data_IF_572907812959
#
_entry.id   IF_572907812959
#
_cell.length_a   1.000
_cell.length_b   1.000
_cell.length_c   1.000
_cell.angle_alpha   90.00
_cell.angle_beta   90.00
_cell.angle_gamma   90.00
#
_symmetry.space_group_name_H-M   'P 1'
#
loop_
_entity.id
_entity.type
_entity.pdbx_description
1 polymer ?
#
# COMPACT_ATOMS: atom_id res chain seq x y z
N UNK A 1 -43.45 -45.07 36.60
CA UNK A 1 -43.34 -44.10 38.08
C UNK A 1 -42.14 -43.60 38.27
N UNK A 2 -41.46 -42.49 37.24
CA UNK A 2 -39.66 -42.07 38.00
C UNK A 2 -39.68 -40.55 37.19
N UNK A 3 -40.20 -39.73 37.56
CA UNK A 3 -39.86 -38.49 37.13
C UNK A 3 -39.79 -36.97 38.31
N UNK A 4 -39.43 -38.10 39.58
CA UNK A 4 -39.80 -37.11 40.72
C UNK A 4 -37.89 -36.54 40.64
N UNK A 5 -37.35 -37.22 40.49
CA UNK A 5 -35.74 -37.44 40.72
C UNK A 5 -34.31 -36.09 39.89
N UNK A 6 -35.13 -36.11 38.61
CA UNK A 6 -34.35 -35.07 37.80
C UNK A 6 -34.39 -33.84 38.20
N UNK A 7 -35.68 -33.20 38.79
CA UNK A 7 -35.30 -32.05 38.87
C UNK A 7 -35.15 -31.01 40.38
N UNK A 8 -34.85 -32.32 40.94
CA UNK A 8 -33.86 -31.86 42.20
C UNK A 8 -32.45 -31.59 41.68
N UNK A 9 -31.76 -32.11 40.92
CA UNK A 9 -30.45 -32.50 40.54
C UNK A 9 -29.95 -31.03 40.22
N UNK A 10 -30.77 -30.69 38.47
CA UNK A 10 -30.88 -29.77 37.89
C UNK A 10 -30.90 -28.40 38.81
N UNK A 11 -31.65 -27.96 40.03
CA UNK A 11 -31.43 -26.65 40.85
C UNK A 11 -30.00 -26.47 41.69
N UNK A 12 -29.69 -27.57 42.18
CA UNK A 12 -28.53 -27.71 42.92
C UNK A 12 -27.40 -27.37 41.64
N UNK A 13 -27.43 -27.78 40.80
CA UNK A 13 -26.04 -27.46 39.51
C UNK A 13 -26.42 -25.61 39.25
N UNK A 14 -27.19 -25.36 39.72
CA UNK A 14 -27.47 -23.70 39.02
C UNK A 14 -27.02 -23.35 40.21
N UNK A 15 -27.65 -23.87 41.47
CA UNK A 15 -27.37 -22.92 42.95
C UNK A 15 -25.37 -22.42 42.68
N UNK A 16 -24.73 -24.42 42.39
CA UNK A 16 -23.12 -24.03 42.30
C UNK A 16 -22.34 -23.19 41.41
N UNK A 17 -23.32 -23.04 40.28
CA UNK A 17 -22.72 -22.08 38.75
C UNK A 17 -22.58 -20.86 39.44
N UNK A 18 -23.72 -20.18 40.43
CA UNK A 18 -24.50 -19.39 40.83
C UNK A 18 -23.07 -18.86 41.48
N UNK A 19 -23.19 -19.36 42.86
CA UNK A 19 -21.52 -19.31 43.63
C UNK A 19 -20.36 -19.17 43.21
N UNK A 20 -20.31 -20.35 42.24
CA UNK A 20 -18.30 -19.97 41.68
C UNK A 20 -18.37 -18.51 40.66
N UNK A 21 -19.17 -18.21 40.12
CA UNK A 21 -19.24 -16.65 39.25
C UNK A 21 -19.41 -15.74 39.99
N UNK A 22 -19.76 -16.16 41.45
CA UNK A 22 -19.86 -14.56 42.01
C UNK A 22 -18.71 -14.93 43.01
N UNK A 23 -17.65 -15.75 42.93
CA UNK A 23 -16.43 -15.71 43.68
C UNK A 23 -15.18 -15.24 43.13
N UNK A 24 -15.24 -15.85 41.79
CA UNK A 24 -14.40 -15.29 40.87
C UNK A 24 -14.00 -13.94 40.35
N UNK A 25 -15.06 -13.09 40.36
CA UNK A 25 -14.79 -11.83 40.17
C UNK A 25 -15.79 -10.63 40.82
N UNK A 26 -14.64 -10.32 41.98
CA UNK A 26 -15.30 -9.95 43.21
C UNK A 26 -15.26 -7.76 42.52
N UNK A 27 -14.87 -8.10 41.30
CA UNK A 27 -14.70 -6.40 41.01
C UNK A 27 -16.15 -6.27 39.61
N UNK A 28 -17.57 -7.43 39.73
CA UNK A 28 -18.23 -7.04 38.55
C UNK A 28 -19.81 -7.17 39.56
N UNK A 29 -19.21 -6.58 40.89
CA UNK A 29 -20.73 -6.21 41.80
C UNK A 29 -21.17 -4.60 40.79
N UNK A 30 -21.66 -4.87 39.54
CA UNK A 30 -22.44 -3.70 38.77
C UNK A 30 -22.52 -2.48 39.76
N UNK A 31 -21.58 -1.07 39.65
CA UNK A 31 -21.86 -0.38 39.90
C UNK A 31 -22.89 0.58 41.19
N UNK A 32 -22.98 -0.33 42.30
CA UNK A 32 -23.94 0.29 42.97
C UNK A 32 -25.75 -0.19 43.00
N UNK A 33 -25.95 -0.99 41.64
CA UNK A 33 -27.19 -1.50 41.10
C UNK A 33 -28.40 -2.20 41.89
N UNK A 34 -27.37 -3.24 42.71
CA UNK A 34 -28.28 -4.18 43.80
C UNK A 34 -28.83 -3.30 44.56
N UNK A 35 -27.61 -1.90 45.55
CA UNK A 35 -28.19 -0.85 46.27
C UNK A 35 -29.37 -0.25 45.94
N UNK A 36 -29.16 0.11 44.60
CA UNK A 36 -30.42 1.10 43.83
C UNK A 36 -31.46 0.41 43.67
N UNK A 37 -31.44 -1.04 43.21
CA UNK A 37 -32.90 -1.64 43.31
C UNK A 37 -33.74 -1.95 44.94
N UNK A 38 -32.58 -1.94 45.53
CA UNK A 38 -33.00 -2.70 47.13
C UNK A 38 -33.08 -0.91 48.00
N UNK A 39 -33.20 0.26 47.28
CA UNK A 39 -33.30 1.24 47.83
C UNK A 39 -35.06 1.20 48.53
N UNK A 40 -35.22 2.06 49.29
CA UNK A 40 -36.64 2.29 50.24
C UNK A 40 -37.23 3.36 49.81
N UNK A 41 -36.61 4.23 49.16
CA UNK A 41 -36.83 5.81 49.36
C UNK A 41 -36.89 6.09 47.21
N UNK A 42 -38.10 6.33 47.02
CA UNK A 42 -38.17 6.70 45.69
C UNK A 42 -37.18 7.65 45.05
N UNK A 43 -36.81 8.82 45.64
CA UNK A 43 -36.13 9.74 45.34
C UNK A 43 -34.62 9.57 44.85
N UNK A 44 -34.08 8.80 45.74
CA UNK A 44 -32.78 8.20 46.07
C UNK A 44 -32.68 7.60 44.63
N UNK A 45 -33.47 6.37 43.97
CA UNK A 45 -33.55 5.68 42.86
C UNK A 45 -33.40 6.68 41.65
N UNK A 46 -34.32 7.95 41.69
CA UNK A 46 -34.13 9.00 40.47
C UNK A 46 -32.33 9.30 40.68
N UNK A 47 -31.93 10.14 41.58
CA UNK A 47 -31.05 10.80 41.39
C UNK A 47 -29.55 9.36 41.38
N UNK A 48 -29.51 8.40 41.37
CA UNK A 48 -28.60 7.19 40.91
C UNK A 48 -28.71 6.83 39.74
N UNK A 49 -30.16 6.65 38.93
CA UNK A 49 -30.31 6.98 37.61
C UNK A 49 -29.66 8.00 36.86
N UNK A 50 -30.07 9.35 37.31
CA UNK A 50 -28.84 10.68 36.60
C UNK A 50 -28.06 9.92 36.93
N UNK A 51 -27.27 9.73 38.22
CA UNK A 51 -25.79 9.53 38.03
C UNK A 51 -25.17 8.39 37.22
N UNK A 52 -25.75 7.76 36.83
CA UNK A 52 -25.51 6.15 35.77
C UNK A 52 -25.94 6.82 34.45
N UNK A 53 -26.37 7.38 34.14
CA UNK A 53 -26.73 8.13 32.89
C UNK A 53 -25.33 9.04 32.42
N UNK A 54 -24.96 10.28 33.24
CA UNK A 54 -24.12 10.87 33.80
C UNK A 54 -22.98 10.17 32.72
N UNK A 55 -22.68 9.49 33.55
CA UNK A 55 -21.55 8.67 33.47
C UNK A 55 -21.32 7.84 32.70
N UNK A 56 -22.69 7.20 32.21
CA UNK A 56 -22.59 6.04 30.46
C UNK A 56 -22.42 7.34 29.29
N UNK A 57 -22.72 8.72 29.46
CA UNK A 57 -23.01 9.74 28.61
C UNK A 57 -21.43 9.85 28.45
N UNK A 58 -21.06 10.54 29.16
CA UNK A 58 -19.17 10.67 29.06
C UNK A 58 -18.42 9.25 29.06
N UNK A 59 -18.52 8.04 29.08
CA UNK A 59 -18.44 6.75 28.85
C UNK A 59 -18.17 6.87 27.71
N UNK A 60 -19.26 6.89 26.91
CA UNK A 60 -19.58 6.85 25.18
C UNK A 60 -18.84 7.96 24.75
N UNK A 61 -18.96 9.41 25.47
CA UNK A 61 -18.53 10.67 24.39
C UNK A 61 -16.60 10.02 24.62
N UNK A 62 -16.07 9.37 25.37
CA UNK A 62 -14.94 9.30 25.20
C UNK A 62 -13.97 8.31 24.53
N UNK A 63 -14.89 7.36 24.84
CA UNK A 63 -14.76 6.06 23.47
C UNK A 63 -15.13 6.54 21.85
N UNK A 64 -15.93 7.54 22.04
CA UNK A 64 -16.33 7.92 20.75
C UNK A 64 -15.24 9.10 20.18
N UNK A 65 -14.39 10.03 21.06
CA UNK A 65 -14.01 10.54 20.79
C UNK A 65 -12.44 9.80 20.91
N UNK A 66 -11.99 9.02 21.46
CA UNK A 66 -11.04 8.08 20.99
C UNK A 66 -11.01 7.45 19.55
N UNK A 67 -12.05 6.50 19.29
CA UNK A 67 -12.38 6.19 18.00
C UNK A 67 -12.20 7.12 16.83
N UNK A 68 -12.64 8.02 17.30
CA UNK A 68 -12.53 9.36 15.92
C UNK A 68 -11.03 9.77 16.07
N UNK A 69 -10.15 9.87 16.90
CA UNK A 69 -8.81 10.26 17.14
C UNK A 69 -7.80 8.89 16.49
N UNK A 70 -8.68 7.58 16.65
CA UNK A 70 -7.65 6.49 15.95
C UNK A 70 -8.19 6.55 14.50
N UNK A 71 -9.11 6.75 13.99
CA UNK A 71 -9.61 7.24 12.88
C UNK A 71 -8.69 8.06 11.70
N UNK A 72 -8.74 8.96 12.37
CA UNK A 72 -8.74 10.51 11.82
C UNK A 72 -6.85 10.50 11.80
N UNK A 73 -6.44 10.03 12.75
CA UNK A 73 -4.73 10.25 12.91
C UNK A 73 -3.99 8.70 14.01
N UNK A 74 -4.25 8.45 12.99
CA UNK A 74 -3.25 7.06 13.49
C UNK A 74 -1.87 7.50 13.83
N UNK A 75 -1.72 7.42 15.45
CA UNK A 75 -0.43 7.83 15.65
C UNK A 75 0.68 6.79 16.22
N UNK A 76 0.31 5.71 15.44
CA UNK A 76 1.05 4.20 15.24
C UNK A 76 1.12 4.73 14.26
N UNK A 77 2.68 4.60 13.20
CA UNK A 77 3.93 4.71 12.37
C UNK A 77 3.46 3.51 11.85
N UNK A 78 1.88 3.39 11.12
CA UNK A 78 2.23 2.36 9.93
C UNK A 78 2.78 3.08 8.66
N UNK A 79 4.27 3.23 8.82
CA UNK A 79 4.74 4.12 7.51
C UNK A 79 5.04 2.82 6.63
N UNK A 80 3.52 3.36 5.92
CA UNK A 80 3.47 2.64 4.40
C UNK A 80 4.45 2.26 3.92
N UNK A 81 5.20 1.29 3.53
CA UNK A 81 6.65 1.12 2.93
C UNK A 81 6.34 1.87 1.61
N UNK A 82 5.51 2.19 0.98
CA UNK A 82 5.32 3.06 -0.20
C UNK A 82 5.88 4.50 0.69
N UNK A 83 5.13 5.44 0.99
CA UNK A 83 5.34 6.57 1.79
C UNK A 83 6.91 6.67 2.28
N UNK A 84 7.85 5.51 2.80
CA UNK A 84 9.32 5.86 2.86
C UNK A 84 9.72 6.09 1.35
N UNK A 85 9.32 5.24 0.24
CA UNK A 85 10.06 5.47 -1.16
C UNK A 85 9.69 7.09 -1.54
N UNK A 86 8.48 7.29 -1.38
CA UNK A 86 8.23 8.23 -1.94
C UNK A 86 8.97 9.99 -1.06
N UNK A 87 8.46 9.58 0.09
CA UNK A 87 9.90 10.25 0.69
C UNK A 87 11.04 10.65 0.85
N UNK A 88 11.71 9.80 1.07
CA UNK A 88 13.23 9.20 0.89
C UNK A 88 13.94 8.49 -0.03
N UNK A 89 12.78 7.71 -0.87
CA UNK A 89 13.75 7.64 -2.68
C UNK A 89 13.91 9.16 -3.39
N UNK A 90 14.82 8.49 -4.25
CA UNK A 90 15.23 9.52 -5.26
C UNK A 90 13.78 10.45 -5.70
N UNK A 91 14.53 11.72 -5.46
CA UNK A 91 13.67 12.94 -5.58
C UNK A 91 13.92 13.43 -7.33
N UNK A 92 13.11 13.75 -8.12
CA UNK A 92 12.77 14.64 -9.46
C UNK A 92 13.87 15.64 -9.10
N UNK A 93 13.57 16.25 -8.66
CA UNK A 93 14.77 17.84 -8.14
C UNK A 93 16.42 17.67 -7.96
N UNK A 94 16.22 16.22 -7.54
CA UNK A 94 17.62 15.94 -7.17
C UNK A 94 18.05 15.00 -8.11
N UNK A 95 17.99 14.42 -8.72
CA UNK A 95 18.23 13.58 -10.11
C UNK A 95 17.96 14.20 -11.17
N UNK A 96 17.29 14.92 -11.80
CA UNK A 96 17.06 15.51 -13.05
C UNK A 96 17.48 17.29 -12.76
N UNK A 97 18.51 17.33 -13.72
CA UNK A 97 19.05 18.99 -13.91
C UNK A 97 18.32 19.89 -14.76
N UNK A 98 17.92 19.39 -16.71
CA UNK A 98 17.75 19.68 -17.37
C UNK A 98 16.90 19.25 -18.39
N UNK A 99 16.25 19.21 -18.79
CA UNK A 99 15.36 18.53 -19.60
C UNK A 99 14.87 19.80 -20.93
N UNK A 100 15.16 19.42 -22.43
CA UNK A 100 14.69 20.13 -23.54
C UNK A 100 14.26 18.89 -24.65
N UNK A 101 13.22 19.36 -24.73
CA UNK A 101 13.08 18.53 -26.36
C UNK A 101 13.16 19.93 -27.55
N UNK A 102 13.89 19.05 -28.38
CA UNK A 102 14.15 20.26 -29.47
C UNK A 102 14.69 21.46 -29.16
N UNK A 103 13.55 22.65 -29.53
CA UNK A 103 14.18 24.30 -28.90
C UNK A 103 13.83 24.24 -27.74
N UNK A 104 12.72 23.65 -27.17
CA UNK A 104 11.80 23.99 -25.73
C UNK A 104 12.69 23.07 -24.99
N UNK A 105 12.71 24.17 -23.82
CA UNK A 105 13.28 23.51 -22.23
C UNK A 105 11.58 23.09 -21.42
N UNK A 106 11.97 22.18 -21.21
CA UNK A 106 10.84 21.46 -20.54
C UNK A 106 11.04 21.19 -18.92
N UNK A 107 9.62 21.38 -18.04
CA UNK A 107 9.94 21.26 -16.89
C UNK A 107 10.03 20.29 -16.60
N UNK A 108 10.99 19.20 -16.13
CA UNK A 108 11.78 17.71 -15.49
C UNK A 108 10.94 17.22 -14.85
N UNK A 109 10.38 17.56 -14.11
CA UNK A 109 9.93 16.82 -12.79
C UNK A 109 7.97 17.03 -13.18
N UNK A 110 8.13 17.67 -14.63
CA UNK A 110 6.33 17.22 -15.18
C UNK A 110 6.33 16.43 -16.23
N UNK A 111 7.63 16.02 -17.06
CA UNK A 111 7.73 15.27 -17.70
C UNK A 111 8.24 13.76 -17.31
N UNK A 112 8.69 13.76 -16.18
CA UNK A 112 9.42 12.24 -15.33
C UNK A 112 8.44 11.88 -14.57
N UNK A 113 7.23 11.24 -14.45
CA UNK A 113 6.39 10.63 -13.56
C UNK A 113 7.48 9.38 -12.82
N UNK A 114 6.96 9.38 -11.59
CA UNK A 114 7.59 8.59 -10.54
C UNK A 114 6.85 7.00 -10.65
N UNK A 115 7.76 6.35 -10.91
CA UNK A 115 7.36 4.88 -11.47
C UNK A 115 8.18 3.89 -10.58
N UNK A 116 7.22 2.89 -10.19
CA UNK A 116 8.23 1.50 -9.36
C UNK A 116 7.97 0.36 -10.13
N UNK A 117 9.32 -0.49 -10.40
CA UNK A 117 10.00 -1.37 -10.48
C UNK A 117 10.38 -2.28 -9.78
N UNK A 118 10.04 -3.85 -10.10
CA UNK A 118 10.43 -4.83 -9.76
C UNK A 118 12.15 -4.91 -9.05
N UNK A 119 12.53 -5.26 -7.81
CA UNK A 119 13.91 -5.39 -7.29
C UNK A 119 14.36 -3.57 -7.44
N UNK A 120 14.12 -2.91 -7.94
CA UNK A 120 14.85 -1.27 -8.60
C UNK A 120 14.07 -0.41 -7.32
N UNK A 121 12.61 -0.35 -6.82
CA UNK A 121 12.12 0.69 -6.01
C UNK A 121 11.85 2.26 -7.03
N UNK A 122 11.65 2.91 -6.37
CA UNK A 122 11.58 3.96 -7.19
C UNK A 122 11.87 4.55 -8.26
N UNK A 123 11.49 4.66 -9.74
CA UNK A 123 12.37 4.94 -10.82
C UNK A 123 11.84 6.25 -11.80
N UNK A 124 11.76 7.15 -12.98
CA UNK A 124 11.23 7.79 -13.34
C UNK A 124 10.89 7.40 -14.84
N UNK A 125 9.62 7.51 -15.37
CA UNK A 125 9.25 7.30 -16.74
C UNK A 125 9.17 8.64 -17.03
N UNK A 126 9.16 8.79 -18.54
CA UNK A 126 8.81 9.62 -19.29
C UNK A 126 7.15 9.78 -19.55
N UNK A 127 6.00 10.86 -19.64
CA UNK A 127 5.22 10.86 -20.61
C UNK A 127 5.51 10.50 -21.32
N UNK A 128 4.11 10.09 -22.26
CA UNK A 128 3.95 10.43 -23.90
C UNK A 128 4.36 11.98 -24.44
N UNK A 129 5.61 11.57 -25.34
CA UNK A 129 6.62 12.72 -25.74
C UNK A 129 6.58 12.38 -27.53
N UNK A 130 6.28 13.75 -28.13
CA UNK A 130 6.21 12.97 -29.68
C UNK A 130 7.23 14.28 -30.36
N UNK A 131 8.38 13.72 -30.88
CA UNK A 131 9.02 14.34 -31.24
C UNK A 131 8.27 15.02 -32.81
N UNK A 132 8.46 16.44 -32.59
CA UNK A 132 8.05 17.78 -33.77
C UNK A 132 9.26 17.97 -34.75
N UNK A 133 10.08 18.21 -34.41
CA UNK A 133 11.66 18.03 -35.40
C UNK A 133 11.84 16.87 -36.31
N UNK A 134 13.13 17.65 -36.62
CA UNK A 134 13.71 16.27 -37.38
C UNK A 134 14.82 15.91 -36.28
N UNK A 135 14.90 14.70 -36.59
CA UNK A 135 16.49 13.68 -35.93
C UNK A 135 17.12 14.47 -35.19
N UNK A 136 17.87 15.38 -35.19
CA UNK A 136 19.12 16.23 -33.83
C UNK A 136 18.40 17.21 -33.53
N UNK A 137 17.70 18.00 -34.29
CA UNK A 137 16.82 18.93 -34.06
C UNK A 137 15.56 18.92 -33.00
N UNK A 138 15.34 17.46 -32.80
CA UNK A 138 13.99 17.20 -32.05
C UNK A 138 14.26 15.95 -30.88
N UNK A 139 15.40 15.66 -30.68
CA UNK A 139 16.26 15.26 -29.68
C UNK A 139 15.46 14.97 -28.51
N UNK A 140 15.38 14.55 -27.29
CA UNK A 140 15.36 14.65 -26.04
C UNK A 140 16.69 14.26 -25.39
N UNK A 141 16.40 15.72 -24.82
CA UNK A 141 18.12 15.75 -23.83
C UNK A 141 17.85 15.73 -22.53
N UNK A 142 18.39 15.27 -22.07
CA UNK A 142 18.09 14.73 -20.67
C UNK A 142 19.33 14.91 -19.63
N UNK A 143 19.27 16.06 -18.73
CA UNK A 143 21.23 16.26 -18.21
C UNK A 143 20.58 15.31 -16.97
N UNK A 144 21.33 14.63 -16.03
CA UNK A 144 21.52 13.80 -14.81
C UNK A 144 22.30 14.36 -13.78
N UNK A 145 22.15 14.85 -12.38
CA UNK A 145 22.99 14.59 -11.35
C UNK A 145 22.89 13.72 -10.67
N UNK A 146 24.31 13.93 -10.54
CA UNK A 146 24.68 12.45 -8.94
C UNK A 146 23.79 12.38 -8.45
N UNK A 147 23.19 11.17 -8.23
CA UNK A 147 22.27 11.27 -7.02
C UNK A 147 22.99 10.60 -5.51
N UNK A 148 22.32 11.33 -4.71
CA UNK A 148 22.59 10.96 -3.18
C UNK A 148 22.46 9.68 -3.13
N UNK A 149 23.90 9.37 -2.27
CA UNK A 149 24.52 7.92 -1.92
C UNK A 149 23.95 7.87 -0.82
N UNK A 150 23.30 6.91 0.15
CA UNK A 150 22.76 6.20 1.17
C UNK A 150 23.91 5.71 2.41
N UNK A 151 25.45 4.86 1.26
CA UNK A 151 26.29 4.36 1.70
C UNK A 151 27.90 4.92 0.82
N UNK A 152 28.43 5.66 1.40
CA UNK A 152 29.90 6.24 0.59
C UNK A 152 30.65 5.29 0.34
N UNK A 153 30.42 4.63 1.08
CA UNK A 153 32.08 2.92 1.76
C UNK A 153 31.65 1.95 0.32
N UNK A 154 30.48 1.99 0.01
CA UNK A 154 30.26 0.95 -1.03
C UNK A 154 31.18 0.97 -1.89
N UNK A 155 32.26 0.22 -2.33
CA UNK A 155 33.06 0.42 -3.43
C UNK A 155 32.50 -0.81 -5.11
N UNK A 156 31.15 0.04 -5.56
CA UNK A 156 30.43 -0.96 -6.21
C UNK A 156 30.34 0.58 -7.66
N UNK A 157 30.32 -0.02 -8.81
CA UNK A 157 30.16 0.37 -9.84
C UNK A 157 29.04 1.69 -9.82
N UNK A 158 28.71 2.74 -10.02
CA UNK A 158 27.93 3.53 -10.21
C UNK A 158 27.04 3.38 -11.53
N UNK A 159 25.81 2.83 -11.71
CA UNK A 159 25.20 2.57 -12.72
C UNK A 159 24.00 2.98 -12.68
N UNK A 160 23.68 3.88 -13.85
CA UNK A 160 22.10 4.87 -13.95
C UNK A 160 21.74 3.22 -15.29
N UNK A 161 20.26 2.73 -15.03
CA UNK A 161 19.76 2.15 -15.92
C UNK A 161 18.61 2.77 -16.64
N UNK A 162 18.99 2.87 -18.01
CA UNK A 162 17.53 3.15 -18.79
C UNK A 162 16.90 1.80 -19.10
N UNK A 163 15.55 2.16 -19.46
CA UNK A 163 14.82 1.37 -20.41
C UNK A 163 14.41 1.89 -21.25
N UNK A 164 14.13 1.33 -22.56
CA UNK A 164 13.32 1.75 -23.42
C UNK A 164 12.03 1.05 -24.06
N UNK A 165 11.32 1.06 -23.53
CA UNK A 165 10.04 0.40 -24.03
C UNK A 165 8.35 1.37 -24.41
N UNK A 166 7.83 0.13 -24.90
CA UNK A 166 6.63 1.14 -25.14
C UNK A 166 5.88 1.51 -23.59
N UNK A 167 5.28 2.63 -23.83
CA UNK A 167 4.42 3.55 -23.05
C UNK A 167 3.23 2.73 -22.24
N UNK A 168 3.72 1.66 -21.63
CA UNK A 168 2.75 0.86 -21.06
C UNK A 168 2.60 1.58 -19.10
N UNK A 169 1.98 0.84 -18.54
CA UNK A 169 2.15 0.94 -17.57
C UNK A 169 2.70 -0.37 -16.64
N UNK A 170 3.13 -1.48 -17.61
CA UNK A 170 3.91 -2.40 -17.12
C UNK A 170 5.58 -2.19 -17.88
N UNK A 171 6.69 -2.05 -17.03
CA UNK A 171 7.97 -1.86 -17.99
C UNK A 171 8.77 -3.50 -17.40
N UNK A 172 9.21 -3.83 -18.28
CA UNK A 172 9.99 -5.07 -18.07
C UNK A 172 11.23 -4.38 -17.70
N UNK A 173 12.29 -5.71 -17.07
CA UNK A 173 13.34 -5.35 -16.54
C UNK A 173 14.58 -5.31 -17.82
N UNK A 174 14.23 -5.66 -18.87
CA UNK A 174 15.00 -5.30 -20.23
C UNK A 174 14.14 -5.43 -21.58
N UNK A 175 15.44 -4.19 -22.43
CA UNK A 175 16.64 -4.28 -22.17
C UNK A 175 17.25 -3.15 -21.35
N UNK A 176 18.58 -3.56 -20.67
CA UNK A 176 18.66 -2.73 -20.12
C UNK A 176 20.02 -1.76 -20.66
N UNK A 177 20.09 -0.74 -20.66
CA UNK A 177 21.12 0.62 -20.96
C UNK A 177 21.81 0.90 -20.06
N UNK A 178 22.43 0.82 -19.75
CA UNK A 178 24.26 1.13 -18.40
C UNK A 178 24.55 2.75 -19.43
N UNK A 179 24.25 3.89 -18.57
CA UNK A 179 24.36 5.11 -18.08
C UNK A 179 25.99 5.41 -17.17
N UNK A 180 26.58 5.54 -17.68
CA UNK A 180 28.03 6.09 -17.01
C UNK A 180 28.44 7.61 -16.33
N UNK A 181 28.57 7.92 -15.37
CA UNK A 181 28.51 9.15 -15.29
C UNK A 181 29.82 10.06 -16.03
N UNK A 182 29.80 11.26 -16.22
CA UNK A 182 30.03 11.80 -17.12
C UNK A 182 30.65 11.85 -18.39
N UNK A 183 29.24 10.67 -18.99
CA UNK A 183 29.80 10.36 -20.37
C UNK A 183 28.83 10.76 -20.92
N UNK A 184 28.52 11.30 -22.08
CA UNK A 184 27.36 11.64 -23.29
C UNK A 184 26.95 10.43 -24.01
N UNK A 185 25.64 9.97 -23.36
CA UNK A 185 25.05 8.83 -24.45
C UNK A 185 23.94 9.51 -25.05
N UNK A 186 24.73 9.18 -26.41
CA UNK A 186 23.36 9.44 -27.58
C UNK A 186 22.64 7.89 -28.08
N UNK A 187 21.61 7.84 -27.73
CA UNK A 187 20.51 7.08 -28.19
C UNK A 187 19.66 7.05 -29.71
N UNK A 188 19.63 6.02 -30.38
CA UNK A 188 18.89 6.46 -31.78
C UNK A 188 17.94 5.71 -31.99
N UNK A 189 16.39 5.81 -31.58
CA UNK A 189 15.66 5.04 -31.09
C UNK A 189 14.82 5.20 -32.61
N UNK A 190 14.33 3.40 -32.65
CA UNK A 190 13.49 3.66 -33.90
C UNK A 190 12.42 2.61 -33.14
N UNK A 191 11.10 3.38 -33.74
CA UNK A 191 9.45 2.69 -33.14
C UNK A 191 9.36 1.95 -34.38
N UNK A 192 9.01 0.39 -34.07
CA UNK A 192 8.27 -0.54 -35.07
C UNK A 192 7.35 -1.00 -34.65
N UNK A 193 6.30 -1.12 -35.29
CA UNK A 193 4.96 -1.83 -35.28
C UNK A 193 4.75 -3.37 -36.12
N UNK A 194 4.75 -4.11 -34.97
CA UNK A 194 4.64 -5.60 -35.41
C UNK A 194 2.61 -6.00 -35.08
N UNK A 195 2.62 -6.21 -36.17
CA UNK A 195 1.15 -7.13 -36.48
C UNK A 195 1.34 -8.57 -36.30
N UNK A 196 0.64 -9.26 -35.31
CA UNK A 196 1.03 -10.82 -35.73
C UNK A 196 -0.56 -11.76 -35.75
N UNK A 197 -0.40 -12.57 -36.57
CA UNK A 197 -1.81 -13.13 -36.92
C UNK A 197 -2.44 -13.91 -35.70
N UNK A 198 -3.55 -13.96 -35.33
CA UNK A 198 -4.02 -14.28 -34.38
C UNK A 198 -4.20 -16.19 -34.03
N UNK A 199 -3.41 -16.78 -33.59
CA UNK A 199 -2.86 -17.87 -33.76
C UNK A 199 -3.53 -18.65 -31.84
N UNK A 200 -4.47 -19.62 -31.77
CA UNK A 200 -5.43 -19.30 -30.16
C UNK A 200 -4.41 -19.88 -28.90
N UNK A 201 -2.75 -20.46 -29.56
CA UNK A 201 -1.74 -20.53 -28.19
C UNK A 201 -0.92 -19.54 -28.74
N UNK A 202 -0.63 -18.97 -29.33
CA UNK A 202 0.10 -18.11 -29.39
C UNK A 202 0.03 -16.41 -28.99
N UNK A 203 -0.91 -15.48 -29.88
CA UNK A 203 -1.58 -14.48 -29.43
C UNK A 203 -3.16 -14.16 -28.83
N UNK A 204 -2.94 -13.59 -27.98
CA UNK A 204 -4.07 -13.03 -27.40
C UNK A 204 -4.67 -11.55 -27.67
N UNK A 205 -5.95 -11.02 -28.05
CA UNK A 205 -6.25 -10.15 -27.97
C UNK A 205 -6.45 -9.32 -26.54
N UNK A 206 -6.79 -10.40 -25.63
CA UNK A 206 -7.62 -9.84 -24.07
C UNK A 206 -7.05 -8.98 -23.21
N UNK A 207 -5.33 -8.44 -24.14
CA UNK A 207 -4.35 -8.29 -23.16
C UNK A 207 -3.77 -6.92 -23.76
N UNK A 208 -4.52 -6.35 -24.75
CA UNK A 208 -4.00 -5.11 -25.80
C UNK A 208 -3.85 -3.83 -24.51
N UNK A 209 -4.49 -3.60 -23.50
CA UNK A 209 -4.11 -2.64 -22.73
C UNK A 209 -2.83 -3.01 -21.26
N UNK A 210 -2.16 -4.12 -21.90
CA UNK A 210 -1.48 -4.60 -20.66
C UNK A 210 -0.23 -4.55 -21.63
N UNK A 211 1.44 -4.60 -21.43
CA UNK A 211 2.33 -4.92 -22.08
C UNK A 211 2.76 -6.03 -22.18
N UNK A 212 3.51 -6.49 -22.81
CA UNK A 212 4.14 -7.97 -23.11
C UNK A 212 4.92 -8.25 -21.74
N UNK A 213 5.09 -7.07 -20.85
CA UNK A 213 6.08 -7.69 -20.28
C UNK A 213 5.25 -7.93 -18.50
N UNK A 214 3.91 -8.05 -18.87
CA UNK A 214 3.16 -8.47 -17.51
C UNK A 214 2.93 -9.61 -17.55
N UNK A 215 3.48 -10.72 -18.53
CA UNK A 215 3.81 -12.08 -18.08
C UNK A 215 5.07 -12.45 -17.48
N UNK A 216 5.80 -12.24 -17.75
CA UNK A 216 7.08 -12.42 -16.96
C UNK A 216 7.93 -11.99 -15.49
N UNK A 217 6.56 -10.32 -15.40
CA UNK A 217 6.36 -9.96 -14.03
C UNK A 217 5.71 -10.67 -13.08
N UNK A 218 4.62 -10.86 -13.37
CA UNK A 218 3.57 -12.07 -12.81
C UNK A 218 4.47 -13.56 -12.46
N UNK A 219 4.82 -13.84 -13.31
CA UNK A 219 5.58 -15.35 -13.45
C UNK A 219 6.74 -15.25 -12.16
N UNK A 220 7.38 -14.30 -12.51
CA UNK A 220 8.09 -13.80 -11.56
C UNK A 220 7.97 -13.39 -9.71
N UNK A 221 6.72 -12.83 -9.82
CA UNK A 221 6.57 -12.67 -8.18
C UNK A 221 6.17 -13.60 -8.00
N UNK A 222 5.67 -14.66 -8.70
CA UNK A 222 4.48 -15.71 -8.02
C UNK A 222 5.49 -16.48 -7.89
N UNK A 223 6.82 -16.97 -8.74
CA UNK A 223 7.91 -17.86 -8.24
C UNK A 223 8.77 -17.69 -7.13
N UNK A 224 8.99 -16.52 -6.99
CA UNK A 224 10.07 -15.93 -6.27
C UNK A 224 9.93 -15.13 -4.72
N UNK A 225 8.31 -14.52 -4.90
CA UNK A 225 7.36 -13.49 -3.63
C UNK A 225 6.75 -14.55 -3.67
N UNK A 226 5.50 -14.74 -4.00
CA UNK A 226 4.34 -14.53 -3.69
C UNK A 226 4.45 -16.66 -2.84
N UNK A 227 4.97 -17.24 -3.98
CA UNK A 227 4.92 -18.95 -3.13
C UNK A 227 5.52 -18.94 -2.47
N UNK A 228 7.07 -18.51 -1.92
CA UNK A 228 7.86 -19.17 -1.37
C UNK A 228 7.53 -18.20 0.16
N UNK A 229 7.16 -16.66 -0.21
CA UNK A 229 7.10 -15.77 0.62
C UNK A 229 6.02 -15.42 1.38
N UNK A 230 5.01 -15.53 0.80
CA UNK A 230 3.50 -15.09 1.11
C UNK A 230 3.59 -13.40 1.48
N UNK A 231 4.01 -12.82 0.90
CA UNK A 231 4.48 -11.54 0.97
C UNK A 231 4.30 -10.82 -0.45
N UNK A 232 4.25 -9.78 -0.51
CA UNK A 232 4.65 -8.96 -1.65
C UNK A 232 4.87 -7.79 -1.73
N UNK A 233 5.57 -6.87 -2.92
CA UNK A 233 5.88 -5.51 -2.75
C UNK A 233 4.98 -4.42 -2.37
N UNK A 234 5.53 -3.45 -1.78
CA UNK A 234 4.17 -2.74 -1.23
C UNK A 234 4.18 -1.75 -2.44
N UNK A 235 4.41 -1.35 -3.34
CA UNK A 235 4.11 -0.58 -4.33
C UNK A 235 3.05 -1.32 -5.58
N UNK A 236 2.92 -2.94 -5.03
CA UNK A 236 2.47 -3.58 -6.50
C UNK A 236 1.00 -3.36 -7.01
N UNK A 237 0.22 -2.55 -6.10
CA UNK A 237 -0.69 -2.09 -6.94
C UNK A 237 -0.83 -1.24 -7.70
N UNK A 238 0.55 -0.48 -8.20
CA UNK A 238 0.91 0.53 -9.53
C UNK A 238 1.55 -0.38 -10.44
N UNK A 239 1.74 -1.58 -10.63
CA UNK A 239 2.47 -2.53 -11.09
C UNK A 239 1.25 -3.32 -11.47
N UNK A 240 0.42 -3.88 -11.02
CA UNK A 240 -0.82 -4.59 -11.32
C UNK A 240 -2.31 -4.09 -10.97
N UNK A 241 -2.13 -3.39 -12.26
CA UNK A 241 -3.83 -3.39 -12.37
C UNK A 241 -4.77 -4.19 -12.27
N UNK A 242 -5.37 -3.90 -10.75
CA UNK A 242 -6.58 -4.85 -9.71
C UNK A 242 -7.64 -5.44 -10.74
N UNK A 243 -7.53 -5.21 -12.73
CA UNK A 243 -8.15 -6.11 -13.00
C UNK A 243 -8.03 -7.52 -13.18
N UNK A 244 -6.33 -8.14 -13.04
CA UNK A 244 -5.94 -9.37 -13.27
C UNK A 244 -5.83 -9.77 -12.26
N UNK A 245 -6.26 -10.04 -11.07
CA UNK A 245 -6.34 -10.81 -9.64
C UNK A 245 -6.93 -12.07 -9.39
N UNK A 246 -6.92 -12.44 -10.98
CA UNK A 246 -7.58 -13.78 -10.47
C UNK A 246 -7.28 -14.41 -11.88
N UNK A 247 -5.92 -15.17 -11.73
CA UNK A 247 -5.51 -16.38 -12.46
C UNK A 247 -5.19 -17.59 -11.37
#
# INVERSE_FOLDING_TARGET
>A
MNKSSTLSQKQGKKELVRRTLAEDYPGLDYLGIHSVLNARYSWYRILWFSILSVCLLIGLFTIYRIIHEYVQVPSATLINVKSFFDNFGLQCKQFLQHCQLGDTKLDCCKVFEPIYLIRRGRCFRTISLYQKNFDELGKLRVQLMHPPEMDKNLNKIKEIIAFVAEHKPQIAPFPRYYLYPNVWTKMRLSARRIRLFPAAEVCSDEYLNVGKDICYIERWIQTYLEGPLNCTYPYMNEIRPTKLSRL
#
